data_IF_804725628585
#
_entry.id   IF_804725628585
#
_cell.length_a   1.000
_cell.length_b   1.000
_cell.length_c   1.000
_cell.angle_alpha   90.00
_cell.angle_beta   90.00
_cell.angle_gamma   90.00
#
_symmetry.space_group_name_H-M   'P 1'
#
loop_
_entity.id
_entity.type
_entity.pdbx_description
1 polymer ?
#
# COMPACT_ATOMS: atom_id res chain seq x y z
N UNK A 1 -24.72 -30.15 14.74
CA UNK A 1 -23.04 -29.41 15.02
C UNK A 1 -23.22 -28.21 14.64
N UNK A 2 -23.03 -26.94 15.39
CA UNK A 2 -22.98 -25.75 14.82
C UNK A 2 -22.10 -24.77 13.73
N UNK A 3 -23.00 -24.40 13.23
CA UNK A 3 -21.87 -23.64 11.93
C UNK A 3 -20.66 -23.00 12.26
N UNK A 4 -20.41 -22.43 13.58
CA UNK A 4 -19.77 -21.83 14.71
C UNK A 4 -18.23 -22.48 14.96
N UNK A 5 -18.88 -24.35 15.11
CA UNK A 5 -18.00 -25.29 15.49
C UNK A 5 -17.27 -25.75 14.78
N UNK A 6 -17.69 -26.21 13.31
CA UNK A 6 -17.30 -26.75 11.72
C UNK A 6 -16.31 -25.40 11.39
N UNK A 7 -16.60 -23.86 11.72
CA UNK A 7 -15.48 -23.07 11.55
C UNK A 7 -14.42 -23.23 12.05
N UNK A 8 -14.25 -23.13 13.24
CA UNK A 8 -13.17 -23.18 13.83
C UNK A 8 -12.57 -24.80 13.87
N UNK A 9 -13.04 -25.67 13.83
CA UNK A 9 -12.36 -26.94 13.67
C UNK A 9 -11.53 -26.91 12.25
N UNK A 10 -12.11 -26.29 11.17
CA UNK A 10 -11.48 -25.80 10.33
C UNK A 10 -10.41 -24.94 10.22
N UNK A 11 -10.64 -23.91 10.83
CA UNK A 11 -9.55 -22.56 11.37
C UNK A 11 -8.22 -23.77 11.87
N UNK A 12 -8.29 -24.39 13.02
CA UNK A 12 -7.45 -25.12 13.65
C UNK A 12 -6.44 -26.16 12.80
N UNK A 13 -7.73 -26.96 11.71
CA UNK A 13 -6.75 -27.84 10.96
C UNK A 13 -6.25 -26.54 9.70
N UNK A 14 -6.17 -25.82 9.50
CA UNK A 14 -5.79 -25.05 8.37
C UNK A 14 -4.30 -24.53 8.95
N UNK A 15 -4.37 -23.85 10.18
CA UNK A 15 -3.11 -23.47 10.66
C UNK A 15 -1.93 -24.37 10.63
N UNK A 16 -2.23 -25.92 11.07
CA UNK A 16 -1.54 -26.47 11.11
C UNK A 16 -0.58 -26.63 9.66
N UNK A 17 -0.66 -25.74 8.68
CA UNK A 17 -0.36 -26.05 7.26
C UNK A 17 0.20 -24.75 6.97
N UNK A 18 -0.42 -23.82 7.34
CA UNK A 18 -0.35 -22.45 6.98
C UNK A 18 0.27 -21.30 8.01
N UNK A 19 1.14 -20.68 7.61
CA UNK A 19 1.67 -19.57 8.74
C UNK A 19 1.32 -18.01 7.87
N UNK A 20 0.60 -17.29 8.82
CA UNK A 20 -0.09 -15.64 8.72
C UNK A 20 1.04 -14.73 9.34
N UNK A 21 1.38 -14.58 8.72
CA UNK A 21 2.04 -13.23 9.35
C UNK A 21 0.96 -11.68 8.72
N UNK A 22 1.09 -11.17 9.74
CA UNK A 22 0.47 -9.54 9.92
C UNK A 22 1.43 -8.88 9.14
N UNK A 23 0.71 -7.59 8.67
CA UNK A 23 1.69 -6.46 8.56
C UNK A 23 0.50 -5.02 9.12
N UNK A 24 1.46 -4.76 10.53
CA UNK A 24 1.05 -3.53 11.07
C UNK A 24 1.40 -1.94 10.49
N UNK A 25 0.23 -1.17 9.60
CA UNK A 25 0.59 -0.01 9.21
C UNK A 25 0.47 0.47 7.73
N UNK A 26 1.07 1.50 7.23
CA UNK A 26 0.72 1.74 6.02
C UNK A 26 1.78 1.17 4.98
N UNK A 27 1.63 -0.47 5.08
CA UNK A 27 1.91 -1.76 4.35
C UNK A 27 2.28 -0.84 2.60
N UNK A 28 3.39 -1.53 2.30
CA UNK A 28 3.88 -1.58 0.83
C UNK A 28 2.98 -1.38 0.00
N UNK A 29 2.83 -0.28 -1.01
CA UNK A 29 1.75 -0.27 -2.20
C UNK A 29 2.27 -1.60 -2.94
N UNK A 30 1.05 -1.95 -3.86
CA UNK A 30 1.29 -3.13 -4.70
C UNK A 30 0.43 -2.85 -5.53
N UNK A 31 1.01 -2.78 -7.03
CA UNK A 31 -0.62 -2.89 -8.30
C UNK A 31 -0.32 -4.37 -8.65
N UNK A 32 -1.29 -4.81 -8.82
CA UNK A 32 -1.59 -6.42 -9.43
C UNK A 32 -1.13 -6.44 -10.60
N UNK A 33 -0.56 -7.14 -11.48
CA UNK A 33 0.12 -7.20 -12.90
C UNK A 33 -1.04 -7.92 -13.85
N UNK A 34 -0.19 -8.02 -15.14
CA UNK A 34 -1.40 -8.27 -15.85
C UNK A 34 -1.44 -10.64 -15.57
N UNK A 35 -2.47 -10.67 -16.26
CA UNK A 35 -3.09 -12.06 -15.96
C UNK A 35 -3.86 -12.96 -15.02
N UNK A 36 -4.03 -11.94 -14.33
CA UNK A 36 -5.11 -11.70 -13.14
C UNK A 36 -6.58 -11.03 -13.65
N UNK A 37 -7.56 -11.13 -13.68
CA UNK A 37 -8.81 -10.12 -13.63
C UNK A 37 -8.82 -9.08 -13.19
N UNK A 38 -8.14 -9.07 -12.07
CA UNK A 38 -7.66 -7.33 -11.04
C UNK A 38 -6.82 -6.84 -11.42
N UNK A 39 -5.93 -7.36 -12.46
CA UNK A 39 -4.82 -6.48 -13.44
C UNK A 39 -4.93 -5.02 -13.43
N UNK A 40 -3.92 -3.96 -13.24
CA UNK A 40 -4.23 -2.74 -13.05
C UNK A 40 -4.57 -1.82 -11.62
N UNK A 41 -5.72 -3.03 -11.10
CA UNK A 41 -5.74 -2.82 -9.43
C UNK A 41 -4.64 -2.25 -8.38
N UNK A 42 -4.79 -2.13 -6.97
CA UNK A 42 -3.80 -1.18 -6.32
C UNK A 42 -4.34 -1.45 -5.06
N UNK A 43 -3.53 -1.53 -3.91
CA UNK A 43 -3.59 -1.82 -2.87
C UNK A 43 -2.39 -2.07 -1.51
N UNK A 44 -2.53 -2.65 -0.34
CA UNK A 44 -2.07 -2.29 0.45
C UNK A 44 -1.69 -3.40 1.19
N UNK A 45 -0.47 -3.92 1.30
CA UNK A 45 -0.10 -5.26 1.56
C UNK A 45 -0.49 -5.45 3.42
N UNK A 46 -1.28 -6.19 3.40
CA UNK A 46 -1.84 -6.47 5.34
C UNK A 46 -1.26 -7.75 5.63
N UNK A 47 -1.32 -8.67 5.03
CA UNK A 47 -0.62 -9.98 5.60
C UNK A 47 -0.14 -10.80 4.47
N UNK A 48 0.87 -11.95 4.82
CA UNK A 48 1.19 -12.86 3.95
C UNK A 48 1.35 -14.16 5.05
N UNK A 49 0.84 -15.00 3.61
CA UNK A 49 0.75 -16.10 4.14
C UNK A 49 1.72 -17.08 3.48
N UNK A 50 1.96 -18.06 4.27
CA UNK A 50 3.06 -19.15 3.66
C UNK A 50 2.68 -20.26 4.22
N UNK A 51 3.59 -21.40 3.59
CA UNK A 51 3.45 -22.67 3.69
C UNK A 51 4.24 -23.57 4.16
N UNK A 52 3.99 -24.46 5.96
CA UNK A 52 5.15 -24.51 6.98
C UNK A 52 6.05 -25.41 6.22
N UNK A 53 5.76 -26.29 5.51
CA UNK A 53 6.34 -27.20 5.32
C UNK A 53 6.69 -27.30 3.41
N UNK A 54 6.68 -26.19 2.53
CA UNK A 54 6.91 -26.28 1.66
C UNK A 54 7.05 -24.54 1.24
N UNK A 55 7.76 -24.84 0.08
CA UNK A 55 8.06 -23.48 -0.21
C UNK A 55 7.24 -22.78 -0.93
N UNK A 56 7.27 -21.37 -1.14
CA UNK A 56 5.55 -21.13 -1.52
C UNK A 56 4.99 -19.82 -0.76
N UNK A 57 4.16 -18.56 -1.26
CA UNK A 57 3.43 -17.91 -0.35
C UNK A 57 2.42 -17.23 -0.75
N UNK A 58 1.71 -16.48 -0.20
CA UNK A 58 0.51 -15.58 -1.11
C UNK A 58 0.48 -14.07 -0.31
N UNK A 59 0.94 -13.38 -1.17
CA UNK A 59 0.66 -11.58 -0.47
C UNK A 59 -1.01 -11.30 -0.37
N UNK A 60 -1.43 -11.11 0.98
CA UNK A 60 -2.72 -10.58 0.97
C UNK A 60 -2.59 -8.70 1.13
N UNK A 61 -3.21 -8.33 -0.30
CA UNK A 61 -4.06 -6.83 -0.35
C UNK A 61 -5.04 -6.64 -0.09
N UNK A 62 -5.04 -5.59 0.73
CA UNK A 62 -6.56 -4.50 0.85
C UNK A 62 -6.44 -3.95 -0.78
N UNK A 63 -7.40 -4.22 -1.37
CA UNK A 63 -7.39 -3.55 -2.54
C UNK A 63 -8.08 -1.85 -2.40
N UNK A 64 -7.65 -1.02 -3.02
CA UNK A 64 -8.52 0.12 -3.11
C UNK A 64 -10.13 0.75 -2.88
N UNK A 65 -10.35 -0.65 -3.78
CA UNK A 65 -12.01 -0.97 -3.77
C UNK A 65 -12.47 -1.58 -2.23
N UNK A 66 -11.38 -1.53 -1.47
CA UNK A 66 -12.02 -2.16 -0.10
C UNK A 66 -11.57 -3.96 -0.28
N UNK A 67 -11.95 -4.57 -1.12
CA UNK A 67 -11.55 -5.60 -0.87
C UNK A 67 -10.53 -6.35 -0.95
N UNK A 68 -10.49 -7.60 -0.12
CA UNK A 68 -9.15 -8.57 0.34
C UNK A 68 -9.41 -9.64 -0.39
N UNK A 69 -7.88 -10.11 -1.42
CA UNK A 69 -7.58 -10.38 -1.89
C UNK A 69 -6.54 -11.44 -2.04
N UNK A 70 -5.79 -12.40 -2.20
CA UNK A 70 -4.47 -12.80 -2.55
C UNK A 70 -4.10 -13.24 -3.59
N UNK A 71 -2.71 -12.97 -3.67
CA UNK A 71 -1.68 -13.27 -4.58
C UNK A 71 -0.68 -13.16 -4.60
N UNK A 72 -0.04 -14.12 -6.00
CA UNK A 72 1.55 -14.80 -6.03
C UNK A 72 2.55 -13.77 -6.46
N UNK A 73 3.35 -13.47 -5.49
CA UNK A 73 4.46 -12.31 -5.46
C UNK A 73 4.89 -12.11 -6.78
N UNK A 74 4.95 -13.20 -7.68
CA UNK A 74 4.99 -12.36 -9.68
C UNK A 74 4.06 -12.10 -10.11
N UNK A 75 3.03 -11.97 -9.39
CA UNK A 75 1.59 -10.92 -10.10
C UNK A 75 1.50 -9.82 -9.55
N UNK A 76 2.59 -9.17 -8.67
CA UNK A 76 2.42 -7.82 -8.19
C UNK A 76 3.44 -7.26 -8.84
N UNK A 77 3.45 -6.18 -8.90
CA UNK A 77 4.47 -4.93 -8.99
C UNK A 77 4.52 -4.07 -8.01
N UNK A 78 5.78 -3.11 -7.34
CA UNK A 78 5.87 -2.33 -6.31
C UNK A 78 5.28 -0.99 -7.02
N UNK A 79 4.01 -0.27 -6.44
CA UNK A 79 3.41 0.24 -7.14
C UNK A 79 4.54 1.94 -7.20
N UNK A 80 4.74 2.84 -7.44
CA UNK A 80 5.44 3.85 -8.24
C UNK A 80 4.87 4.44 -6.60
N UNK A 81 6.13 4.57 -5.98
CA UNK A 81 6.46 5.63 -4.62
C UNK A 81 5.71 7.05 -5.15
N UNK A 82 4.58 7.72 -4.90
CA UNK A 82 4.19 8.77 -5.12
C UNK A 82 5.03 9.67 -4.25
N UNK A 83 5.62 10.05 -4.84
CA UNK A 83 6.94 11.35 -4.59
C UNK A 83 5.78 11.93 -3.98
N UNK A 84 5.86 12.08 -2.54
CA UNK A 84 4.34 13.61 -1.71
C UNK A 84 4.98 14.43 -2.59
N UNK A 85 4.34 14.99 -3.07
CA UNK A 85 4.10 16.83 -3.86
C UNK A 85 3.56 17.56 -2.93
N UNK A 86 5.08 17.47 -2.03
CA UNK A 86 5.71 18.75 -1.38
C UNK A 86 5.17 19.96 -2.53
N UNK A 87 3.86 20.47 -2.61
CA UNK A 87 3.80 21.61 -3.06
C UNK A 87 4.41 22.58 -2.51
N UNK A 88 5.16 22.82 -2.98
CA UNK A 88 5.88 24.47 -2.87
C UNK A 88 4.80 25.07 -3.05
N UNK A 89 4.58 26.03 -2.18
CA UNK A 89 3.36 27.08 -1.92
C UNK A 89 4.12 28.19 -2.89
N UNK A 90 3.47 28.64 -3.65
CA UNK A 90 4.48 30.04 -4.76
C UNK A 90 5.01 31.12 -3.68
N UNK A 91 5.92 31.22 -3.80
CA UNK A 91 7.22 32.10 -3.17
C UNK A 91 6.52 33.20 -3.92
N UNK A 92 5.48 34.63 -3.22
CA UNK A 92 5.08 35.64 -3.76
C UNK A 92 6.03 36.85 -3.65
N UNK A 93 6.95 36.42 -4.58
CA UNK A 93 7.58 37.49 -4.70
C UNK A 93 7.40 39.26 -4.47
N UNK A 94 6.96 39.91 -3.49
CA UNK A 94 6.94 41.11 -3.21
C UNK A 94 8.00 42.02 -3.06
N UNK A 95 8.61 41.59 -4.42
CA UNK A 95 9.90 42.76 -4.83
C UNK A 95 9.20 44.19 -5.30
N UNK A 96 8.73 44.72 -4.54
CA UNK A 96 8.20 46.38 -4.72
C UNK A 96 8.00 47.29 -3.75
N UNK A 97 8.77 48.47 -3.64
CA UNK A 97 8.89 49.41 -3.17
C UNK A 97 9.29 49.49 -1.82
N UNK A 98 10.46 49.46 -1.66
CA UNK A 98 12.37 50.36 -1.08
C UNK A 98 13.27 50.88 -1.87
N UNK A 99 13.07 52.07 -2.41
CA UNK A 99 14.39 52.61 -3.27
C UNK A 99 13.78 53.90 -3.85
N UNK A 100 12.97 55.09 -3.24
CA UNK A 100 13.23 56.74 -2.84
C UNK A 100 12.75 56.94 -1.87
N UNK A 101 13.87 57.55 -0.68
CA UNK A 101 14.50 58.97 -1.34
C UNK A 101 15.38 58.71 -0.53
N UNK A 102 16.66 58.56 -0.63
CA UNK A 102 18.25 59.68 -0.33
C UNK A 102 18.94 59.94 -1.56
N UNK A 103 19.07 61.05 -1.41
CA UNK A 103 20.24 62.39 -2.32
C UNK A 103 19.92 62.50 -3.87
N UNK A 104 19.69 63.68 -4.64
CA UNK A 104 20.36 65.06 -3.86
C UNK A 104 20.28 66.10 -5.03
N UNK A 105 20.16 67.64 -4.05
CA UNK A 105 20.55 68.64 -4.84
C UNK A 105 19.96 69.10 -6.41
N UNK A 106 19.19 70.15 -6.51
CA UNK A 106 19.80 71.80 -7.16
C UNK A 106 18.96 73.24 -6.23
#
# INVERSE_FOLDING_TARGET
>A
MRISDKKRAISELVAKFVEVTLHDGDGVRWVVGPGDKRAGQSGTVIATIGLRHSSGYEIVLKLDSGKIDCFAPMQLYPAPQQRAVERSAPITNNLAKENEVINGEA
#
